data_IF_533978535782
#
_entry.id   IF_533978535782
#
_cell.length_a   1.000
_cell.length_b   1.000
_cell.length_c   1.000
_cell.angle_alpha   90.00
_cell.angle_beta   90.00
_cell.angle_gamma   90.00
#
_symmetry.space_group_name_H-M   'P 1'
#
loop_
_entity.id
_entity.type
_entity.pdbx_description
1 polymer ?
#
# COMPACT_ATOMS: atom_id res chain seq x y z
N UNK A 1 -8.74 -10.45 9.36
CA UNK A 1 -9.18 -10.75 8.00
C UNK A 1 -9.88 -9.16 7.38
N UNK A 2 -9.62 -9.14 6.19
CA UNK A 2 -10.55 -7.43 5.07
C UNK A 2 -10.56 -7.80 3.74
N UNK A 3 -11.84 -8.43 3.66
CA UNK A 3 -12.04 -8.94 1.82
C UNK A 3 -12.53 -7.50 1.13
N UNK A 4 -12.53 -8.06 0.16
CA UNK A 4 -13.20 -6.86 -1.09
C UNK A 4 -14.75 -7.10 -0.58
N UNK A 5 -15.33 -7.46 -0.16
CA UNK A 5 -16.61 -7.94 0.06
C UNK A 5 -17.16 -6.95 1.50
N UNK A 6 -16.53 -7.11 2.13
CA UNK A 6 -16.53 -6.01 3.58
C UNK A 6 -15.91 -4.51 2.81
N UNK A 7 -14.88 -4.34 2.53
CA UNK A 7 -14.18 -2.70 1.55
C UNK A 7 -15.33 -2.68 0.65
N UNK A 8 -16.34 -2.77 -0.23
CA UNK A 8 -17.29 -2.09 -1.07
C UNK A 8 -18.28 -1.90 -0.03
N UNK A 9 -19.15 -2.78 1.24
CA UNK A 9 -20.00 -2.87 2.23
C UNK A 9 -19.36 -1.36 2.88
N UNK A 10 -18.40 -1.22 2.85
CA UNK A 10 -17.82 0.31 4.23
C UNK A 10 -18.28 1.45 2.95
N UNK A 11 -17.49 1.47 2.03
CA UNK A 11 -16.97 2.75 1.40
C UNK A 11 -17.85 2.86 -0.04
N UNK A 12 -18.04 1.96 -0.53
CA UNK A 12 -19.32 2.21 -1.31
C UNK A 12 -20.56 2.30 -1.43
N UNK A 13 -20.83 3.47 -0.30
CA UNK A 13 -22.18 4.00 0.00
C UNK A 13 -22.56 5.44 -0.42
N UNK A 14 -21.52 6.59 -1.05
CA UNK A 14 -22.20 7.64 -1.65
C UNK A 14 -22.47 7.54 -3.30
N UNK A 15 -22.74 7.93 -3.83
CA UNK A 15 -22.99 8.01 -5.28
C UNK A 15 -21.59 8.09 -6.34
N UNK A 16 -20.53 9.14 -5.98
CA UNK A 16 -19.64 9.10 -6.61
C UNK A 16 -18.96 7.92 -6.11
N UNK A 17 -18.84 7.32 -5.22
CA UNK A 17 -17.64 5.63 -5.22
C UNK A 17 -18.91 5.13 -5.74
N UNK A 18 -19.90 4.71 -5.73
CA UNK A 18 -20.50 3.97 -6.46
C UNK A 18 -20.52 3.92 -8.32
N UNK A 19 -20.46 5.65 -8.86
CA UNK A 19 -19.37 5.49 -9.75
C UNK A 19 -18.52 4.87 -10.64
N UNK A 20 -17.36 5.48 -9.48
CA UNK A 20 -15.95 5.29 -9.25
C UNK A 20 -15.90 3.58 -9.34
N UNK A 21 -16.57 2.68 -8.26
CA UNK A 21 -16.26 1.52 -8.75
C UNK A 21 -17.11 0.53 -9.75
N UNK A 22 -18.24 1.37 -10.22
CA UNK A 22 -18.74 1.07 -11.04
C UNK A 22 -17.48 1.23 -12.39
N UNK A 23 -17.37 2.26 -12.90
CA UNK A 23 -16.29 2.22 -13.83
C UNK A 23 -15.37 1.34 -13.65
N UNK A 24 -14.66 1.25 -12.75
CA UNK A 24 -13.05 -0.07 -12.14
C UNK A 24 -13.29 -0.85 -12.48
N UNK A 25 -15.02 -1.55 -12.12
CA UNK A 25 -15.37 -2.89 -12.11
C UNK A 25 -15.59 -3.19 -13.90
N UNK A 26 -16.11 -2.28 -14.64
CA UNK A 26 -15.89 -2.54 -16.05
C UNK A 26 -15.18 -2.74 -16.63
N UNK A 27 -13.93 -2.13 -16.61
CA UNK A 27 -12.53 -2.27 -16.97
C UNK A 27 -11.70 -3.22 -17.04
N UNK A 28 -10.92 -3.33 -16.59
CA UNK A 28 -9.30 -4.58 -16.65
C UNK A 28 -10.05 -5.65 -15.66
N UNK A 29 -10.41 -6.57 -16.13
CA UNK A 29 -11.12 -7.64 -15.92
C UNK A 29 -10.04 -8.49 -14.99
N UNK A 30 -8.97 -8.49 -15.60
CA UNK A 30 -8.25 -9.37 -14.92
C UNK A 30 -7.47 -8.54 -13.40
N UNK A 31 -7.14 -7.58 -13.39
CA UNK A 31 -7.02 -6.63 -11.87
C UNK A 31 -8.32 -6.81 -11.24
N UNK A 32 -9.26 -6.53 -11.88
CA UNK A 32 -10.68 -6.65 -11.08
C UNK A 32 -10.75 -7.96 -10.30
N UNK A 33 -10.66 -8.98 -11.12
CA UNK A 33 -10.57 -10.54 -10.31
C UNK A 33 -9.35 -10.70 -9.47
N UNK A 34 -8.44 -10.22 -9.25
CA UNK A 34 -7.27 -10.11 -8.74
C UNK A 34 -7.93 -9.43 -6.96
N UNK A 35 -8.35 -8.23 -7.54
CA UNK A 35 -8.35 -7.36 -6.80
C UNK A 35 -9.60 -7.54 -5.43
N UNK A 36 -10.87 -8.40 -6.12
CA UNK A 36 -11.65 -8.59 -5.60
C UNK A 36 -11.87 -10.16 -5.02
N UNK A 37 -10.72 -11.09 -5.32
CA UNK A 37 -10.21 -12.48 -4.73
C UNK A 37 -9.06 -12.23 -3.47
N UNK A 38 -8.92 -10.77 -3.46
CA UNK A 38 -7.58 -10.28 -2.30
C UNK A 38 -8.14 -10.54 -0.66
N UNK A 39 -7.84 -11.22 0.16
CA UNK A 39 -7.79 -11.27 1.42
C UNK A 39 -6.31 -10.70 2.13
N UNK A 40 -6.87 -9.62 3.16
CA UNK A 40 -5.87 -8.86 3.72
C UNK A 40 -5.41 -9.54 5.52
N UNK A 41 -4.74 -10.61 5.59
CA UNK A 41 -4.58 -11.24 6.47
C UNK A 41 -3.16 -11.13 6.82
N UNK A 42 -2.00 -11.67 6.32
CA UNK A 42 -1.11 -11.40 6.88
C UNK A 42 -0.24 -9.99 7.01
N UNK A 43 -0.73 -9.23 6.05
CA UNK A 43 -0.41 -8.17 5.95
C UNK A 43 -0.93 -6.91 7.46
N UNK A 44 -1.73 -7.40 8.01
CA UNK A 44 -2.51 -7.37 9.09
C UNK A 44 -1.50 -7.71 10.46
N UNK A 45 -1.07 -9.09 10.19
CA UNK A 45 0.05 -9.32 11.56
C UNK A 45 1.58 -8.91 11.47
N UNK A 46 1.56 -8.30 10.42
CA UNK A 46 3.45 -7.69 10.46
C UNK A 46 3.39 -7.05 11.25
N UNK A 47 4.76 -7.12 11.96
CA UNK A 47 5.74 -6.14 12.89
C UNK A 47 6.44 -5.19 12.88
N UNK A 48 6.78 -4.23 13.65
CA UNK A 48 7.67 -3.16 13.46
C UNK A 48 8.75 -3.84 12.85
N UNK A 49 9.71 -4.30 13.65
CA UNK A 49 10.97 -5.51 13.31
C UNK A 49 11.26 -6.23 12.04
N UNK A 50 9.77 -6.42 11.64
CA UNK A 50 10.21 -7.44 10.26
C UNK A 50 9.76 -6.37 8.98
N UNK A 51 9.57 -5.25 9.72
CA UNK A 51 9.70 -4.29 8.20
C UNK A 51 10.84 -3.39 8.25
N UNK A 52 11.61 -3.40 9.50
CA UNK A 52 12.80 -3.06 9.77
C UNK A 52 14.23 -4.20 9.21
N UNK A 53 13.73 -5.33 9.21
CA UNK A 53 14.87 -6.10 8.62
C UNK A 53 14.43 -5.96 7.09
N UNK A 54 12.89 -6.10 6.60
CA UNK A 54 12.96 -5.88 5.22
C UNK A 54 13.71 -4.41 4.33
N UNK A 55 13.30 -3.38 5.06
CA UNK A 55 14.22 -2.12 4.69
C UNK A 55 15.46 -2.51 4.95
N UNK A 56 16.39 -3.07 5.75
CA UNK A 56 17.31 -3.91 5.72
C UNK A 56 18.04 -4.72 4.75
N UNK A 57 17.42 -5.28 4.28
CA UNK A 57 17.43 -6.07 2.62
C UNK A 57 17.22 -5.58 1.26
N UNK A 58 16.82 -4.19 1.82
CA UNK A 58 16.84 -3.82 0.39
C UNK A 58 17.67 -2.83 -0.12
N UNK A 59 18.47 -2.87 -1.21
CA UNK A 59 18.91 -1.95 -1.95
C UNK A 59 18.57 -0.22 -1.61
N UNK A 60 19.58 0.61 -2.09
CA UNK A 60 19.28 1.80 -1.97
C UNK A 60 19.12 1.88 -3.85
N UNK A 61 17.89 2.97 -3.71
CA UNK A 61 17.45 2.96 -4.86
C UNK A 61 18.52 4.26 -5.94
N UNK A 62 18.48 4.35 -6.92
CA UNK A 62 19.07 5.45 -7.67
C UNK A 62 18.10 6.00 -8.10
N UNK A 63 18.74 6.63 -9.42
CA UNK A 63 17.60 7.79 -10.01
C UNK A 63 16.93 6.92 -11.08
N UNK A 64 15.43 7.59 -10.90
CA UNK A 64 14.32 7.12 -11.72
C UNK A 64 14.17 7.99 -12.50
N UNK A 65 14.85 9.26 -13.07
CA UNK A 65 14.66 10.09 -14.00
C UNK A 65 14.43 9.52 -15.37
N UNK A 66 14.01 8.68 -15.56
CA UNK A 66 14.18 8.50 -17.30
C UNK A 66 12.88 8.41 -17.98
N UNK A 67 12.54 9.74 -19.10
CA UNK A 67 11.86 9.64 -19.70
C UNK A 67 10.61 8.71 -19.86
N UNK A 68 11.26 7.88 -20.09
CA UNK A 68 10.77 6.35 -21.08
C UNK A 68 10.02 5.36 -19.99
N UNK A 69 10.68 5.78 -18.70
CA UNK A 69 10.67 4.89 -17.26
C UNK A 69 9.62 5.65 -16.09
N UNK A 70 9.32 7.03 -16.48
CA UNK A 70 8.77 7.92 -15.40
C UNK A 70 7.45 7.68 -16.11
N UNK A 71 6.46 7.47 -16.89
CA UNK A 71 5.37 7.09 -16.99
C UNK A 71 5.19 5.68 -17.37
N UNK A 72 6.00 4.94 -17.19
CA UNK A 72 5.80 3.63 -16.97
C UNK A 72 4.63 3.01 -16.09
N UNK A 73 4.27 2.36 -16.59
CA UNK A 73 2.72 2.29 -15.23
C UNK A 73 1.92 0.40 -15.85
N UNK A 74 2.43 -0.64 -15.18
CA UNK A 74 1.67 -1.87 -15.47
C UNK A 74 0.43 -1.75 -15.07
N UNK A 75 -0.39 -2.91 -15.65
CA UNK A 75 -1.90 -3.05 -15.47
C UNK A 75 -1.93 -2.65 -13.99
N UNK A 76 -1.54 -3.19 -12.90
CA UNK A 76 -1.22 -3.55 -11.70
C UNK A 76 -0.69 -2.64 -11.10
N UNK A 77 -1.49 -2.07 -9.98
CA UNK A 77 -0.71 -1.27 -9.13
C UNK A 77 0.35 -2.18 -8.09
N UNK A 78 1.68 -1.10 -7.86
CA UNK A 78 2.64 -1.98 -7.09
C UNK A 78 2.07 -2.80 -6.12
N UNK A 79 1.68 -1.88 -4.98
CA UNK A 79 0.41 -2.41 -3.91
C UNK A 79 -0.14 -3.48 -3.85
N UNK A 80 -0.64 -3.89 -5.46
CA UNK A 80 -1.62 -5.08 -5.67
C UNK A 80 -0.38 -6.17 -5.60
N UNK A 81 0.77 -6.27 -6.20
CA UNK A 81 1.91 -7.10 -6.24
C UNK A 81 2.36 -7.28 -4.85
N UNK A 82 2.41 -6.63 -4.22
CA UNK A 82 3.56 -6.70 -2.69
C UNK A 82 2.09 -7.22 -1.54
N UNK A 83 1.46 -6.49 -1.93
CA UNK A 83 0.01 -7.52 -1.14
C UNK A 83 -0.04 -9.10 -1.57
N UNK A 84 -0.17 -9.29 -2.70
CA UNK A 84 -0.23 -10.64 -3.34
C UNK A 84 0.93 -11.17 -2.64
N UNK A 85 2.06 -10.77 -2.56
CA UNK A 85 3.60 -11.72 -2.26
C UNK A 85 2.86 -11.92 -0.53
N UNK A 86 2.74 -10.75 -0.22
CA UNK A 86 3.05 -11.07 1.24
C UNK A 86 1.81 -11.94 2.08
N UNK A 87 0.53 -12.08 1.34
CA UNK A 87 -0.44 -12.63 1.43
C UNK A 87 -0.29 -14.34 1.65
N UNK A 88 0.56 -14.09 0.04
CA UNK A 88 0.99 -15.43 -0.03
C UNK A 88 2.42 -16.29 0.33
N UNK A 89 3.15 -15.42 1.01
CA UNK A 89 3.55 -16.09 1.66
C UNK A 89 3.82 -16.15 3.58
N UNK A 90 2.60 -15.70 3.63
CA UNK A 90 2.29 -15.35 5.17
C UNK A 90 2.91 -14.42 5.94
N UNK A 91 3.83 -13.87 5.64
CA UNK A 91 4.75 -12.73 6.05
C UNK A 91 5.52 -11.69 5.29
N UNK A 92 6.33 -10.53 5.62
CA UNK A 92 6.33 -9.82 5.12
C UNK A 92 8.37 -10.52 4.34
N UNK A 93 8.22 -10.35 3.33
CA UNK A 93 9.90 -10.79 2.59
C UNK A 93 10.79 -9.39 2.58
N UNK A 94 12.09 -9.97 2.51
CA UNK A 94 13.03 -8.93 1.96
C UNK A 94 13.11 -9.02 0.71
N UNK A 95 13.91 -8.14 0.35
CA UNK A 95 14.40 -7.31 -1.19
C UNK A 95 14.63 -9.20 -2.07
N UNK A 96 15.47 -9.38 -1.56
CA UNK A 96 15.95 -10.66 -2.47
C UNK A 96 14.91 -11.59 -2.86
N UNK A 97 13.99 -12.08 -1.93
CA UNK A 97 13.20 -12.88 -1.46
C UNK A 97 11.80 -12.36 -2.74
N UNK A 98 11.22 -11.25 -2.07
CA UNK A 98 10.53 -10.58 -3.03
C UNK A 98 10.77 -10.74 -4.47
N UNK A 99 11.74 -9.95 -5.30
CA UNK A 99 12.54 -10.14 -6.44
C UNK A 99 12.26 -12.09 -7.13
N UNK A 100 12.81 -12.93 -6.55
CA UNK A 100 12.67 -14.10 -6.65
C UNK A 100 11.12 -14.65 -6.48
N UNK A 101 10.53 -14.29 -5.73
CA UNK A 101 9.08 -14.72 -6.21
C UNK A 101 8.33 -13.92 -6.70
N UNK A 102 8.76 -12.48 -7.17
CA UNK A 102 7.77 -12.12 -8.53
C UNK A 102 8.64 -13.04 -9.79
N UNK A 103 9.62 -13.78 -9.86
CA UNK A 103 10.26 -13.57 -11.20
C UNK A 103 9.20 -15.57 -11.09
N UNK A 104 9.12 -16.59 -9.75
CA UNK A 104 8.95 -18.06 -10.08
C UNK A 104 7.40 -17.68 -9.84
N UNK A 105 6.90 -17.10 -9.14
CA UNK A 105 5.39 -17.11 -8.72
C UNK A 105 4.52 -16.76 -10.04
N UNK A 106 3.84 -17.30 -10.49
CA UNK A 106 2.70 -17.47 -11.88
C UNK A 106 1.89 -15.94 -11.83
N UNK A 107 1.57 -15.41 -10.93
CA UNK A 107 0.41 -14.57 -10.37
C UNK A 107 1.33 -13.07 -10.49
N UNK A 108 2.24 -13.08 -9.39
CA UNK A 108 3.50 -12.06 -9.57
C UNK A 108 4.03 -11.46 -10.39
N UNK A 109 4.60 -12.40 -11.18
CA UNK A 109 5.10 -12.55 -12.45
C UNK A 109 4.50 -11.67 -13.93
N UNK A 110 2.96 -11.83 -13.80
CA UNK A 110 2.05 -11.58 -14.99
C UNK A 110 1.82 -10.23 -13.95
N UNK A 111 2.26 -10.01 -13.00
CA UNK A 111 1.51 -9.03 -12.41
C UNK A 111 2.36 -7.34 -12.48
N UNK A 112 3.65 -7.82 -12.47
CA UNK A 112 4.76 -7.04 -12.41
C UNK A 112 6.05 -7.61 -13.32
N UNK A 113 6.56 -8.98 -13.15
CA UNK A 113 7.91 -9.15 -13.84
C UNK A 113 7.99 -9.31 -15.26
N UNK A 114 7.16 -9.99 -15.88
CA UNK A 114 6.99 -9.81 -17.74
C UNK A 114 7.19 -8.34 -17.69
N UNK A 115 5.64 -7.53 -17.79
CA UNK A 115 5.77 -6.11 -18.25
C UNK A 115 6.99 -5.35 -17.59
N UNK A 116 7.59 -5.46 -17.01
CA UNK A 116 8.71 -4.99 -16.30
C UNK A 116 10.28 -5.64 -17.83
N UNK A 117 10.13 -6.71 -17.81
CA UNK A 117 10.88 -7.55 -18.76
C UNK A 117 10.80 -6.92 -20.21
N UNK A 118 9.75 -6.94 -20.38
CA UNK A 118 9.09 -6.57 -21.80
C UNK A 118 9.60 -5.01 -21.72
N UNK A 119 9.34 -4.10 -21.19
CA UNK A 119 10.27 -2.53 -21.36
C UNK A 119 11.50 -2.76 -20.84
N UNK A 120 12.06 -3.69 -20.46
CA UNK A 120 13.24 -3.22 -20.03
C UNK A 120 14.42 -4.08 -21.52
N UNK A 121 13.25 -5.06 -22.49
CA UNK A 121 14.43 -5.41 -23.67
C UNK A 121 14.02 -4.08 -24.54
N UNK A 122 13.12 -2.94 -24.51
CA UNK A 122 13.01 -1.84 -25.37
C UNK A 122 13.73 -0.61 -25.18
N UNK A 123 14.49 -0.63 -23.71
CA UNK A 123 15.66 0.22 -23.27
C UNK A 123 16.80 0.19 -22.95
N UNK A 124 17.78 1.24 -23.38
CA UNK A 124 19.13 1.19 -23.16
C UNK A 124 19.31 0.60 -21.40
N UNK A 125 20.58 0.57 -21.18
CA UNK A 125 20.43 0.32 -19.87
C UNK A 125 20.39 1.20 -18.76
N UNK A 126 20.50 2.62 -18.90
CA UNK A 126 20.03 3.05 -18.18
C UNK A 126 18.43 3.75 -17.80
N UNK A 127 17.72 3.28 -18.89
CA UNK A 127 16.36 2.89 -18.43
C UNK A 127 16.15 1.61 -18.07
N UNK A 128 16.60 0.48 -18.02
CA UNK A 128 16.74 -1.14 -17.49
C UNK A 128 17.15 -0.24 -15.76
N UNK A 129 18.19 0.36 -15.60
CA UNK A 129 18.26 0.75 -14.23
C UNK A 129 17.54 1.98 -13.66
N UNK A 130 16.89 2.36 -14.36
CA UNK A 130 16.20 3.31 -13.68
C UNK A 130 14.09 2.74 -13.21
N UNK A 131 14.21 1.80 -14.53
CA UNK A 131 13.31 0.86 -14.06
C UNK A 131 13.16 0.05 -12.73
N UNK A 132 14.35 -1.19 -12.68
CA UNK A 132 14.77 -1.27 -11.35
C UNK A 132 14.67 -0.27 -10.23
N UNK A 133 15.15 0.69 -10.44
CA UNK A 133 15.31 1.75 -9.27
C UNK A 133 14.02 2.14 -8.96
N UNK A 134 12.90 2.09 -9.85
CA UNK A 134 11.34 2.79 -9.50
C UNK A 134 10.84 1.24 -8.71
N UNK A 135 11.14 0.34 -8.85
CA UNK A 135 10.74 -0.90 -8.52
C UNK A 135 10.91 -0.82 -6.97
N UNK A 136 12.42 -0.76 -6.69
CA UNK A 136 12.82 -0.75 -5.87
C UNK A 136 12.37 0.80 -4.64
N UNK A 137 11.75 1.93 -5.07
CA UNK A 137 11.27 2.67 -4.28
C UNK A 137 9.77 2.79 -4.08
N UNK A 138 9.21 1.63 -5.29
CA UNK A 138 7.68 1.06 -4.66
C UNK A 138 7.98 0.30 -3.59
N UNK A 139 8.69 -1.02 -3.49
CA UNK A 139 8.39 -1.60 -2.62
C UNK A 139 9.56 -0.44 -1.32
N UNK A 140 10.52 -0.03 -1.33
CA UNK A 140 10.42 1.06 -0.32
C UNK A 140 9.17 1.58 0.40
N UNK A 141 8.49 1.85 -0.38
CA UNK A 141 7.32 2.82 -0.29
C UNK A 141 6.33 2.21 0.59
N UNK A 142 5.84 0.98 -0.10
CA UNK A 142 5.16 -0.08 0.52
C UNK A 142 5.76 -0.50 1.90
N UNK A 143 6.62 -0.77 2.39
CA UNK A 143 7.23 -0.80 3.64
C UNK A 143 6.93 0.51 4.48
N UNK A 144 7.46 1.47 4.33
CA UNK A 144 6.94 2.94 5.08
C UNK A 144 5.72 2.80 5.54
N UNK A 145 4.88 2.60 4.52
CA UNK A 145 3.15 2.41 4.55
C UNK A 145 3.02 1.31 5.48
N UNK A 146 3.38 0.02 5.21
CA UNK A 146 3.40 -1.06 6.52
C UNK A 146 3.80 -0.87 7.64
N UNK A 147 4.88 -0.55 7.80
CA UNK A 147 5.73 0.34 8.89
C UNK A 147 4.79 1.05 9.66
N UNK A 148 3.88 1.91 9.74
CA UNK A 148 2.65 2.67 10.23
C UNK A 148 1.83 1.80 10.46
N UNK A 149 1.01 0.96 10.00
CA UNK A 149 0.53 0.28 10.17
C UNK A 149 0.42 -0.79 11.37
N UNK A 150 1.82 -1.26 11.21
CA UNK A 150 2.06 -2.54 11.83
C UNK A 150 2.44 -1.72 13.53
N UNK A 151 2.93 -0.49 14.24
CA UNK A 151 3.18 0.32 14.88
C UNK A 151 1.62 0.23 15.60
N UNK A 152 1.02 1.19 14.43
CA UNK A 152 -0.43 1.57 15.37
C UNK A 152 -1.05 0.23 15.82
N UNK A 153 -1.10 -0.66 15.23
CA UNK A 153 -1.86 -2.21 15.51
C UNK A 153 -0.70 -2.37 16.68
N UNK A 154 0.20 -2.65 16.56
CA UNK A 154 1.02 -2.73 17.93
C UNK A 154 0.74 -2.08 19.23
N UNK A 155 -0.07 -0.61 19.35
CA UNK A 155 -0.91 0.32 19.93
C UNK A 155 -2.38 -0.36 20.51
N UNK A 156 -2.74 -1.24 19.80
CA UNK A 156 -4.34 -1.93 20.25
C UNK A 156 -5.19 -1.17 18.85
N UNK A 157 -4.61 -0.61 17.81
CA UNK A 157 -5.74 0.11 17.07
C UNK A 157 -5.77 -0.88 15.75
N UNK A 158 -7.32 -1.20 16.00
CA UNK A 158 -7.89 -2.37 14.50
C UNK A 158 -7.23 -1.51 12.78
N UNK A 159 -6.48 -1.00 12.80
CA UNK A 159 -6.03 -0.62 11.41
C UNK A 159 -6.48 -1.77 10.13
N UNK A 160 -7.13 -1.37 9.38
CA UNK A 160 -7.52 -2.04 7.88
C UNK A 160 -6.52 -1.67 6.63
N UNK A 161 -6.16 -2.08 6.27
CA UNK A 161 -6.08 -2.33 4.86
C UNK A 161 -6.47 -2.88 3.88
N UNK A 162 -6.58 -2.52 2.21
CA UNK A 162 -7.07 -3.55 1.55
C UNK A 162 -6.56 -2.96 -0.16
N UNK A 163 -5.77 -3.53 -1.33
CA UNK A 163 -6.06 -2.83 -2.67
C UNK A 163 -6.95 -2.50 -3.07
N UNK A 164 -8.58 -3.19 -3.34
CA UNK A 164 -9.77 -2.48 -3.39
C UNK A 164 -9.86 -0.92 -2.70
N UNK A 165 -9.84 -0.93 -1.66
CA UNK A 165 -10.14 0.14 -0.67
C UNK A 165 -8.73 1.55 -1.24
N UNK A 166 -7.75 0.94 -1.39
CA UNK A 166 -6.40 2.37 -1.90
C UNK A 166 -6.95 2.89 -3.27
N UNK A 167 -7.01 1.34 -4.70
CA UNK A 167 -7.69 1.97 -5.56
C UNK A 167 -9.01 2.90 -6.25
N UNK A 168 -9.98 2.09 -5.90
CA UNK A 168 -11.19 2.67 -6.08
C UNK A 168 -11.72 3.69 -5.25
N UNK A 169 -11.56 3.73 -3.54
CA UNK A 169 -11.80 4.34 -2.90
C UNK A 169 -10.97 5.48 -2.14
N UNK A 170 -9.99 5.22 -2.83
CA UNK A 170 -8.71 6.34 -2.34
C UNK A 170 -8.20 6.13 -0.42
N UNK A 171 -8.61 5.07 -0.44
CA UNK A 171 -8.75 4.97 1.20
C UNK A 171 -7.11 4.31 1.34
N UNK A 172 -6.03 4.25 1.71
CA UNK A 172 -5.24 4.11 2.00
C UNK A 172 -5.20 2.75 3.41
N UNK A 173 -5.38 3.37 4.54
CA UNK A 173 -5.70 2.93 5.91
C UNK A 173 -7.19 3.52 6.33
N UNK A 174 -7.64 2.24 7.26
CA UNK A 174 -8.61 3.34 8.53
C UNK A 174 -8.65 2.17 9.77
N UNK A 175 -9.30 3.00 10.33
CA UNK A 175 -9.59 2.29 11.86
C UNK A 175 -11.55 2.60 11.83
N UNK A 176 -12.41 1.82 11.59
CA UNK A 176 -14.00 1.93 11.68
C UNK A 176 -14.11 2.36 10.23
N UNK A 177 -14.67 3.44 11.06
CA UNK A 177 -14.92 4.46 9.98
C UNK A 177 -14.27 6.03 9.81
N UNK A 178 -12.70 5.84 10.62
CA UNK A 178 -11.38 6.73 10.66
C UNK A 178 -10.63 6.21 9.81
N UNK A 179 -10.29 7.29 8.68
CA UNK A 179 -9.52 7.60 7.69
C UNK A 179 -8.10 7.51 8.14
N UNK A 180 -7.46 6.73 7.70
CA UNK A 180 -5.86 7.71 7.91
C UNK A 180 -4.93 7.36 6.45
N UNK A 181 -4.01 8.50 6.70
CA UNK A 181 -3.06 8.07 5.44
C UNK A 181 -1.81 8.28 6.01
N UNK A 182 -1.33 7.02 6.03
CA UNK A 182 0.26 6.36 6.26
C UNK A 182 1.58 7.39 5.74
N UNK A 183 1.24 8.04 4.83
CA UNK A 183 1.99 9.08 4.37
C UNK A 183 1.96 10.28 4.93
N UNK A 184 1.30 10.60 5.69
CA UNK A 184 0.62 11.71 5.70
C UNK A 184 0.38 13.29 5.34
N UNK A 185 -0.45 14.20 5.40
CA UNK A 185 -0.89 15.21 4.69
C UNK A 185 -2.07 14.85 4.29
N UNK A 186 -2.99 15.50 3.18
CA UNK A 186 -4.61 15.37 3.02
C UNK A 186 -5.01 14.41 2.69
N UNK A 187 -6.37 13.59 2.76
CA UNK A 187 -7.08 12.69 2.58
C UNK A 187 -7.54 12.71 0.82
N UNK A 188 -6.86 11.70 0.11
CA UNK A 188 -7.52 11.45 -1.53
C UNK A 188 -9.02 10.93 -1.18
N UNK A 189 -9.27 10.25 -0.33
CA UNK A 189 -10.67 10.09 -0.61
C UNK A 189 -11.77 11.11 0.26
N UNK A 190 -11.64 12.01 0.40
CA UNK A 190 -12.07 12.62 1.41
C UNK A 190 -13.33 13.14 0.45
N UNK A 191 -13.44 13.76 -0.61
CA UNK A 191 -14.15 14.35 -1.33
C UNK A 191 -15.04 13.32 -1.78
N UNK A 192 -14.49 12.08 -2.20
CA UNK A 192 -15.43 11.11 -2.54
C UNK A 192 -16.13 10.20 -1.26
N UNK A 193 -16.21 10.65 0.11
CA UNK A 193 -16.74 10.05 1.24
C UNK A 193 -16.88 10.84 2.18
N UNK A 194 -17.30 12.20 2.02
CA UNK A 194 -17.70 13.43 3.03
C UNK A 194 -19.31 13.78 3.25
N UNK A 195 -19.77 13.30 1.98
CA UNK A 195 -21.31 12.52 2.04
C UNK A 195 -21.94 11.50 2.29
N UNK A 196 -20.93 10.80 2.62
CA UNK A 196 -21.49 9.10 3.27
C UNK A 196 -22.14 9.47 4.93
N UNK A 197 -23.00 8.69 4.88
CA UNK A 197 -24.03 8.35 6.09
C UNK A 197 -23.83 6.89 6.33
N UNK A 198 -23.80 6.35 7.37
CA UNK A 198 -23.15 7.03 8.59
C UNK A 198 -21.43 8.44 8.06
N UNK A 199 -21.31 9.69 8.57
CA UNK A 199 -20.32 10.39 8.37
C UNK A 199 -18.96 8.98 8.06
N UNK A 200 -17.85 9.54 8.00
CA UNK A 200 -16.66 9.47 8.11
C UNK A 200 -15.89 10.59 8.52
N UNK A 201 -14.79 9.94 9.17
CA UNK A 201 -13.81 10.91 9.71
C UNK A 201 -12.30 10.76 9.06
N UNK A 202 -11.63 11.61 9.05
CA UNK A 202 -10.42 12.28 8.39
C UNK A 202 -9.43 12.54 9.34
N UNK A 203 -8.15 11.94 9.51
CA UNK A 203 -6.95 12.49 10.41
C UNK A 203 -5.78 12.53 9.83
N UNK A 204 -5.14 13.00 9.93
CA UNK A 204 -3.68 13.31 9.41
C UNK A 204 -2.88 12.60 10.61
N UNK A 205 -1.75 12.12 10.51
CA UNK A 205 -1.19 10.99 11.31
C UNK A 205 0.01 12.47 11.64
N UNK A 206 0.25 13.88 10.86
CA UNK A 206 0.88 14.83 11.14
C UNK A 206 2.48 14.45 10.80
N UNK A 207 2.89 13.34 10.19
CA UNK A 207 4.32 12.92 10.20
C UNK A 207 5.34 13.66 10.06
N UNK A 208 6.14 14.37 10.93
CA UNK A 208 7.53 14.98 10.63
C UNK A 208 8.73 14.41 10.84
N UNK A 209 8.55 13.53 11.89
CA UNK A 209 10.09 12.99 12.38
C UNK A 209 10.13 11.46 11.66
N UNK A 210 11.56 11.52 11.18
CA UNK A 210 12.09 10.04 10.44
C UNK A 210 13.35 9.56 10.78
N UNK A 211 13.46 8.04 10.78
CA UNK A 211 14.37 7.40 10.86
C UNK A 211 15.21 6.74 9.59
N UNK A 212 16.21 6.65 9.81
CA UNK A 212 16.77 5.91 8.50
C UNK A 212 16.77 4.65 8.96
N UNK A 213 16.40 3.51 8.54
CA UNK A 213 16.68 1.71 8.69
C UNK A 213 16.98 1.22 6.96
N UNK A 214 18.17 1.13 6.84
CA UNK A 214 18.71 0.63 5.63
C UNK A 214 18.60 1.49 4.32
N UNK A 215 17.92 1.07 3.32
CA UNK A 215 17.54 1.81 2.17
C UNK A 215 16.37 3.10 2.79
N UNK A 216 15.45 2.68 3.49
CA UNK A 216 14.38 3.26 4.13
C UNK A 216 14.35 4.50 4.43
N UNK A 217 13.51 6.02 4.44
CA UNK A 217 13.51 6.59 5.64
C UNK A 217 11.80 6.39 5.78
N UNK A 218 11.97 6.02 7.20
CA UNK A 218 10.38 5.31 7.69
C UNK A 218 10.23 6.76 8.77
N UNK A 219 9.04 7.14 8.93
CA UNK A 219 8.59 7.65 10.52
C UNK A 219 9.11 7.52 11.70
N UNK A 220 9.60 7.98 12.48
CA UNK A 220 10.20 7.92 13.65
C UNK A 220 9.11 7.25 14.91
N UNK A 221 9.66 5.75 15.63
CA UNK A 221 8.60 5.22 16.22
C UNK A 221 7.96 6.26 17.21
N UNK A 222 9.01 7.09 17.76
CA UNK A 222 8.40 8.07 19.20
C UNK A 222 7.13 8.66 18.19
N UNK A 223 7.23 9.62 17.14
CA UNK A 223 5.78 10.23 16.46
C UNK A 223 4.55 9.47 16.41
N UNK A 224 5.18 7.84 15.53
CA UNK A 224 4.14 7.03 15.84
C UNK A 224 3.43 6.87 16.97
N UNK A 225 4.09 6.23 17.95
CA UNK A 225 3.63 6.46 19.54
C UNK A 225 2.53 6.94 19.98
N UNK A 226 3.11 8.40 19.66
CA UNK A 226 2.10 9.49 19.97
C UNK A 226 1.02 9.79 19.33
N UNK A 227 0.98 9.63 17.90
CA UNK A 227 0.06 9.64 17.24
C UNK A 227 -1.26 8.71 17.45
N UNK A 228 -0.27 7.38 17.72
CA UNK A 228 -1.44 6.07 18.27
C UNK A 228 -2.26 6.51 19.44
N UNK A 229 -1.62 6.97 20.44
CA UNK A 229 -1.88 7.26 21.86
C UNK A 229 -3.21 8.62 21.45
N UNK A 230 -3.01 9.56 20.58
CA UNK A 230 -4.19 10.58 20.32
C UNK A 230 -5.29 10.15 20.02
N UNK A 231 -4.79 8.99 18.88
CA UNK A 231 -6.03 8.40 18.00
C UNK A 231 -6.57 7.35 18.62
N UNK A 232 -6.23 6.72 19.83
CA UNK A 232 -7.24 5.72 20.49
C UNK A 232 -7.88 6.96 21.82
N UNK A 233 -7.02 8.16 22.24
CA UNK A 233 -8.22 9.05 22.49
C UNK A 233 -9.15 9.72 21.33
N UNK A 234 -9.35 9.46 20.30
CA UNK A 234 -10.55 10.04 19.55
C UNK A 234 -11.22 8.58 19.56
N UNK A 235 -11.01 7.55 19.07
CA UNK A 235 -11.93 6.14 18.84
C UNK A 235 -12.18 6.22 20.34
N UNK A 236 -12.14 6.21 21.55
CA UNK A 236 -12.52 5.89 22.83
C UNK A 236 -12.59 6.86 24.01
N UNK A 237 -13.15 7.71 23.49
CA UNK A 237 -13.76 8.67 24.44
C UNK A 237 -13.82 8.08 26.28
N UNK A 238 -13.06 8.44 26.97
CA UNK A 238 -13.13 8.67 28.40
C UNK A 238 -14.85 8.64 28.96
#
# INVERSE_FOLDING_TARGET
>A
MTTALEVRRLFNVTQETRFHFNHWFSGRKHVVAQVMAHESVAVHRITPDEVEAACRSAPRPGPTDVPEIRDWRPDHAFTHVAHHVVETLGRLPGWPEFREFCAADERARDMLWTPAREVSAEVGPQGRAALRNRVVSDFLGFLRDVHVLAVLRGHGLDVRVHPLADTVFKVDAWVGRLILNPRGGGQRSEDLLVHAMPPFFFTDLGVTEFTQVGAALLPSRAHLDRAARRLLGVLHPA
#
